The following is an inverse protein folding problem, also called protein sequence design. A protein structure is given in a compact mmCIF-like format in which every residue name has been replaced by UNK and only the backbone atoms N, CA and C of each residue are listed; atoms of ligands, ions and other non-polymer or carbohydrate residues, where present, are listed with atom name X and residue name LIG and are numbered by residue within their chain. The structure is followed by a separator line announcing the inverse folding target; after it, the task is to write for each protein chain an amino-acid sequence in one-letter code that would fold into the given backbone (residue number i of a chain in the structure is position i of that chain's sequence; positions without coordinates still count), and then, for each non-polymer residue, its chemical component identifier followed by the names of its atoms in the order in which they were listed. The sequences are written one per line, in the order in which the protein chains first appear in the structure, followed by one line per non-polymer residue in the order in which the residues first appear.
data_IF_988765138382
#
_entry.id   IF_988765138382
#
_cell.length_a   1.000
_cell.length_b   1.000
_cell.length_c   1.000
_cell.angle_alpha   90.00
_cell.angle_beta   90.00
_cell.angle_gamma   90.00
#
_symmetry.space_group_name_H-M   'P 1'
#
loop_
_entity.id
_entity.type
_entity.pdbx_description
1 polymer ?
#
# COMPACT_ATOMS: atom_id res chain seq x y z
N UNK A 1 7.63 -4.24 27.37
CA UNK A 1 9.22 -3.67 26.83
C UNK A 1 8.95 -4.38 25.83
N UNK A 2 8.97 -4.19 24.48
CA UNK A 2 9.17 -5.87 23.80
C UNK A 2 10.66 -5.98 23.55
N UNK A 3 11.22 -7.44 23.52
CA UNK A 3 12.56 -7.60 23.04
C UNK A 3 12.92 -7.46 22.02
N UNK A 4 14.20 -6.33 21.39
CA UNK A 4 14.62 -5.82 20.24
C UNK A 4 14.55 -6.99 19.44
N UNK A 5 15.27 -8.48 19.75
CA UNK A 5 15.06 -10.04 18.71
C UNK A 5 13.75 -9.92 18.05
N UNK A 6 12.52 -10.15 18.79
CA UNK A 6 11.50 -9.96 18.32
C UNK A 6 11.02 -8.99 17.37
N UNK A 7 11.04 -7.93 17.91
CA UNK A 7 10.85 -6.59 16.92
C UNK A 7 11.62 -6.89 15.45
N UNK A 8 12.39 -7.05 15.55
CA UNK A 8 13.21 -7.11 14.39
C UNK A 8 13.36 -8.26 13.67
N UNK A 9 12.64 -9.84 14.03
CA UNK A 9 12.15 -10.62 13.45
C UNK A 9 10.88 -10.71 12.99
N UNK A 10 9.87 -9.78 13.46
CA UNK A 10 8.69 -9.40 13.05
C UNK A 10 8.19 -8.61 12.11
N UNK A 11 9.54 -7.24 11.86
CA UNK A 11 9.76 -6.69 11.28
C UNK A 11 10.32 -6.98 9.84
N UNK A 12 11.05 -8.20 10.23
CA UNK A 12 11.87 -8.94 8.64
C UNK A 12 10.93 -9.56 8.04
N UNK A 13 9.81 -10.63 8.84
CA UNK A 13 8.64 -11.11 8.42
C UNK A 13 7.72 -10.59 7.04
N UNK A 14 6.75 -9.19 7.99
CA UNK A 14 6.05 -8.11 7.59
C UNK A 14 6.98 -7.92 6.45
N UNK A 15 8.19 -7.16 6.20
CA UNK A 15 9.07 -6.47 4.98
C UNK A 15 8.95 -7.70 3.82
N UNK A 16 9.15 -8.65 4.31
CA UNK A 16 9.36 -10.06 3.29
C UNK A 16 8.16 -10.17 2.87
N UNK A 17 7.02 -10.16 3.36
CA UNK A 17 5.73 -10.37 2.60
C UNK A 17 5.56 -9.07 2.06
N UNK A 18 5.68 -7.76 2.57
CA UNK A 18 4.91 -7.06 1.50
C UNK A 18 5.45 -6.26 0.33
N UNK A 19 6.94 -6.81 0.37
CA UNK A 19 7.68 -7.04 -0.62
C UNK A 19 7.01 -7.98 -1.92
N UNK A 20 6.97 -9.25 -1.22
CA UNK A 20 6.90 -10.40 -2.23
C UNK A 20 5.19 -10.01 -2.81
N UNK A 21 4.41 -9.05 -1.98
CA UNK A 21 3.20 -8.64 -2.47
C UNK A 21 3.64 -7.32 -3.47
N UNK A 22 3.50 -6.44 -3.70
CA UNK A 22 4.27 -5.44 -4.52
C UNK A 22 4.88 -6.35 -5.55
N UNK A 23 5.47 -6.80 -5.91
CA UNK A 23 6.23 -7.87 -6.58
C UNK A 23 4.94 -8.46 -7.45
N UNK A 24 4.43 -9.21 -6.60
CA UNK A 24 3.10 -10.03 -7.43
C UNK A 24 1.80 -8.93 -7.81
N UNK A 25 1.48 -7.49 -7.37
CA UNK A 25 0.98 -6.48 -7.86
C UNK A 25 1.47 -5.80 -8.90
N UNK A 26 2.22 -5.55 -8.67
CA UNK A 26 3.05 -5.03 -9.85
C UNK A 26 3.06 -5.71 -11.21
N UNK A 27 3.32 -6.71 -11.48
CA UNK A 27 3.14 -8.14 -12.76
C UNK A 27 1.87 -8.26 -13.04
N UNK A 28 1.04 -8.01 -11.99
CA UNK A 28 -0.52 -8.15 -12.04
C UNK A 28 -0.81 -7.00 -13.19
N UNK A 29 -0.40 -5.72 -12.62
CA UNK A 29 -0.83 -4.37 -13.01
C UNK A 29 0.28 -4.27 -14.43
N UNK A 30 1.07 -4.86 -14.77
CA UNK A 30 1.23 -4.42 -16.49
C UNK A 30 0.44 -5.91 -17.02
N UNK A 31 -0.23 -7.09 -16.45
CA UNK A 31 -1.10 -7.84 -17.41
C UNK A 31 -2.02 -7.36 -17.80
N UNK A 32 -2.72 -5.98 -16.46
CA UNK A 32 -4.09 -5.53 -17.20
C UNK A 32 -4.07 -4.24 -17.86
N UNK A 33 -2.48 -3.81 -17.91
CA UNK A 33 -2.59 -2.79 -19.30
C UNK A 33 -2.26 -3.00 -20.25
N UNK A 34 -1.38 -4.33 -20.63
CA UNK A 34 -1.83 -5.18 -21.58
C UNK A 34 -3.03 -5.48 -22.51
N UNK A 35 -4.13 -6.57 -21.25
CA UNK A 35 -5.06 -7.01 -21.47
C UNK A 35 -6.00 -5.47 -22.44
N UNK A 36 -5.99 -4.12 -21.41
CA UNK A 36 -6.50 -2.98 -21.79
C UNK A 36 -5.94 -2.06 -23.37
N UNK A 37 -4.80 -2.11 -22.85
CA UNK A 37 -4.29 -1.51 -24.23
C UNK A 37 -4.39 -2.76 -25.92
N UNK A 38 -4.68 -3.82 -25.32
CA UNK A 38 -5.19 -4.77 -26.62
C UNK A 38 -6.26 -4.39 -27.28
N UNK A 39 -7.14 -3.96 -26.74
CA UNK A 39 -8.86 -3.34 -27.20
C UNK A 39 -8.28 -2.27 -28.17
N UNK A 40 -8.99 -1.97 -29.48
CA UNK A 40 -8.52 -1.42 -30.61
C UNK A 40 -8.77 0.25 -30.37
N UNK A 41 -9.63 1.00 -29.53
CA UNK A 41 -9.68 2.16 -29.44
C UNK A 41 -8.59 3.11 -28.82
N UNK A 42 -7.59 2.16 -28.41
CA UNK A 42 -6.30 3.42 -27.95
C UNK A 42 -4.87 2.81 -28.60
N UNK A 43 -4.83 2.31 -30.02
CA UNK A 43 -3.55 2.29 -30.58
C UNK A 43 -3.07 3.41 -30.52
N UNK A 44 -3.11 4.56 -31.12
CA UNK A 44 -2.36 5.47 -30.95
C UNK A 44 -1.72 6.35 -29.72
N UNK A 45 -2.51 5.94 -28.54
CA UNK A 45 -1.93 6.10 -26.65
C UNK A 45 -0.85 5.17 -26.72
N UNK A 46 -1.20 3.52 -26.97
CA UNK A 46 -0.77 2.43 -26.61
C UNK A 46 1.10 2.98 -26.58
N UNK A 47 1.26 3.13 -27.41
CA UNK A 47 3.05 3.36 -26.97
C UNK A 47 3.41 4.42 -25.58
N UNK A 48 2.62 5.41 -25.42
CA UNK A 48 3.73 5.86 -24.54
C UNK A 48 2.78 6.02 -23.18
N UNK A 49 1.25 5.48 -23.22
CA UNK A 49 0.92 4.47 -22.25
C UNK A 49 1.80 3.42 -21.81
N UNK A 50 2.55 2.46 -22.65
CA UNK A 50 3.30 1.71 -22.76
C UNK A 50 4.82 1.99 -21.73
N UNK A 51 4.99 2.95 -22.39
CA UNK A 51 6.70 3.54 -22.06
C UNK A 51 6.33 3.64 -21.05
N UNK A 52 5.11 4.43 -20.82
CA UNK A 52 5.21 5.09 -19.50
C UNK A 52 5.21 4.07 -18.09
N UNK A 53 4.30 3.17 -18.32
CA UNK A 53 4.31 2.09 -17.65
C UNK A 53 5.03 1.05 -17.34
N UNK A 54 5.93 0.59 -18.71
CA UNK A 54 6.13 -1.33 -18.66
C UNK A 54 7.67 -0.80 -18.04
N UNK A 55 8.67 0.34 -18.22
CA UNK A 55 10.31 0.64 -18.01
C UNK A 55 10.46 1.91 -17.13
N UNK A 56 10.19 2.60 -17.46
CA UNK A 56 10.15 3.77 -16.45
C UNK A 56 9.70 3.47 -15.23
N UNK A 57 8.49 3.70 -15.07
CA UNK A 57 7.59 3.88 -13.98
C UNK A 57 7.89 2.28 -13.47
N UNK A 58 7.76 0.96 -13.43
CA UNK A 58 8.01 0.20 -13.27
C UNK A 58 9.24 -0.17 -11.94
N UNK A 59 10.56 0.52 -12.42
CA UNK A 59 11.45 0.78 -11.33
C UNK A 59 11.51 2.10 -10.29
N UNK A 60 10.29 2.89 -10.39
CA UNK A 60 10.08 3.82 -9.82
C UNK A 60 9.18 3.39 -9.15
N UNK A 61 7.92 2.68 -9.32
CA UNK A 61 7.06 2.03 -8.41
C UNK A 61 7.38 0.80 -7.60
N UNK A 62 8.44 -0.13 -7.76
CA UNK A 62 9.06 -0.67 -6.72
C UNK A 62 9.85 -0.33 -6.10
N UNK A 63 11.04 0.42 -6.63
CA UNK A 63 11.85 1.54 -5.76
C UNK A 63 11.09 2.39 -4.41
N UNK A 64 10.03 3.07 -5.07
CA UNK A 64 8.82 3.73 -4.30
C UNK A 64 8.13 3.07 -3.01
N UNK A 65 7.25 2.05 -3.77
CA UNK A 65 6.69 1.15 -3.21
C UNK A 65 7.60 0.49 -1.78
N UNK A 66 8.75 0.01 -1.83
CA UNK A 66 9.82 -0.73 -0.97
C UNK A 66 10.03 0.29 -0.25
N UNK A 67 10.54 1.62 -0.45
CA UNK A 67 10.97 2.82 0.52
C UNK A 67 9.56 2.97 1.74
N UNK A 68 8.07 3.27 0.93
CA UNK A 68 7.04 3.39 1.73
C UNK A 68 7.00 2.44 2.83
N UNK A 69 6.95 0.90 2.19
CA UNK A 69 6.70 -0.22 3.27
C UNK A 69 8.10 -0.26 4.81
N UNK A 70 9.28 0.65 4.22
CA UNK A 70 10.34 1.13 4.71
C UNK A 70 9.87 1.84 5.93
N UNK A 71 9.54 3.05 5.73
CA UNK A 71 8.65 4.25 6.16
C UNK A 71 8.02 3.93 7.64
N UNK A 72 6.68 3.14 7.11
CA UNK A 72 5.86 2.49 8.13
C UNK A 72 6.47 1.44 8.96
N UNK A 73 7.54 0.89 8.52
CA UNK A 73 8.01 -0.18 9.63
C UNK A 73 9.17 0.62 10.51
N UNK A 74 9.96 1.80 10.07
CA UNK A 74 10.58 2.75 10.90
C UNK A 74 9.18 3.59 11.94
N UNK A 75 8.54 4.20 11.27
CA UNK A 75 7.29 4.59 11.84
C UNK A 75 6.89 3.69 13.20
N UNK A 76 6.26 2.73 12.83
CA UNK A 76 6.29 1.82 13.79
C UNK A 76 7.60 1.47 15.10
N UNK A 77 8.11 1.20 14.59
CA UNK A 77 9.78 0.42 15.32
C UNK A 77 10.24 1.95 16.61
N UNK A 78 9.90 3.40 15.69
CA UNK A 78 10.32 3.76 17.20
C UNK A 78 9.31 4.65 17.88
N UNK A 79 7.66 4.54 17.42
CA UNK A 79 6.45 4.20 18.53
C UNK A 79 6.89 3.27 19.84
N UNK A 80 7.50 2.06 18.88
CA UNK A 80 7.76 0.98 20.09
C UNK A 80 8.98 1.11 20.92
N UNK A 81 10.09 1.81 20.67
CA UNK A 81 11.44 1.87 21.17
C UNK A 81 11.40 3.06 21.45
N UNK A 82 11.17 4.19 21.24
CA UNK A 82 11.11 5.54 21.54
C UNK A 82 10.18 5.78 22.32
N UNK A 83 9.16 5.21 22.67
CA UNK A 83 7.87 5.17 23.15
C UNK A 83 7.05 6.64 22.68
N UNK A 84 7.25 7.47 21.12
CA UNK A 84 6.98 8.23 20.82
C UNK A 84 5.17 8.00 20.45
N UNK A 85 4.60 8.96 20.66
CA UNK A 85 2.97 8.61 20.13
C UNK A 85 2.84 8.39 18.41
N UNK A 86 1.90 7.19 18.11
CA UNK A 86 1.92 7.54 16.92
C UNK A 86 1.66 8.57 15.79
N UNK A 87 0.90 9.92 16.57
CA UNK A 87 0.72 11.08 15.48
C UNK A 87 2.04 11.49 15.50
N UNK A 88 3.00 11.46 16.41
CA UNK A 88 4.63 11.88 16.43
C UNK A 88 5.17 11.06 15.05
N UNK A 89 5.26 9.65 15.12
CA UNK A 89 5.98 9.17 14.22
C UNK A 89 5.05 9.51 12.58
N UNK A 90 3.86 9.80 12.65
CA UNK A 90 3.53 9.52 11.38
C UNK A 90 3.80 11.33 10.73
N UNK A 91 3.54 12.17 11.88
CA UNK A 91 4.55 13.50 11.47
C UNK A 91 6.07 13.19 11.09
N UNK A 92 6.95 13.10 11.68
CA UNK A 92 8.13 12.31 11.57
C UNK A 92 8.42 12.12 9.50
N UNK A 93 7.70 10.79 9.80
CA UNK A 93 7.60 9.78 8.11
C UNK A 93 6.73 10.52 7.20
N UNK A 94 5.70 11.22 7.51
CA UNK A 94 4.71 11.42 6.46
C UNK A 94 5.10 11.80 5.29
N UNK A 95 5.63 13.36 5.46
CA UNK A 95 6.27 13.60 3.92
C UNK A 95 7.35 12.79 3.02
N UNK A 96 8.69 11.86 3.51
CA UNK A 96 9.25 10.97 2.72
C UNK A 96 8.10 9.86 2.23
N UNK A 97 7.31 9.61 2.91
CA UNK A 97 6.40 8.68 2.82
C UNK A 97 5.41 9.25 1.62
N UNK A 98 4.93 10.23 1.69
CA UNK A 98 4.18 11.30 0.20
C UNK A 98 4.90 11.25 -0.97
N UNK A 99 6.68 11.43 -0.69
CA UNK A 99 7.18 11.79 -2.00
C UNK A 99 7.64 10.10 -2.32
N UNK A 100 7.65 9.76 -1.85
CA UNK A 100 7.99 7.77 -1.95
C UNK A 100 6.42 7.37 -2.95
N UNK A 101 5.28 8.12 -2.99
CA UNK A 101 4.00 7.26 -3.16
C UNK A 101 4.13 8.37 -4.49
N UNK A 102 3.77 7.13 -5.41
CA UNK A 102 3.71 7.24 -7.05
C UNK A 102 2.52 7.77 -7.71
N UNK A 103 1.58 7.47 -6.73
CA UNK A 103 -0.03 8.48 -7.00
C UNK A 103 0.08 10.06 -6.57
N UNK A 104 0.79 10.18 -5.62
CA UNK A 104 0.85 11.80 -4.50
C UNK A 104 1.78 12.47 -5.78
N UNK A 105 3.32 11.81 -6.80
CA UNK A 105 3.48 12.49 -7.81
C UNK A 105 3.27 12.98 -8.78
N UNK A 106 1.99 12.18 -8.90
CA UNK A 106 1.28 12.81 -10.51
C UNK A 106 -0.19 13.46 -9.93
N UNK A 107 0.03 13.72 -8.68
CA UNK A 107 -1.31 14.86 -8.47
C UNK A 107 -0.75 16.66 -8.97
N UNK A 108 -1.88 17.26 -9.36
CA UNK A 108 -1.16 17.95 -9.04
C UNK A 108 -1.62 19.44 -7.86
N UNK A 109 -0.73 20.00 -7.37
CA UNK A 109 -0.41 20.58 -6.28
C UNK A 109 -1.30 21.73 -6.36
N UNK A 110 -1.69 22.60 -7.39
CA UNK A 110 -2.33 23.77 -7.74
C UNK A 110 -3.85 23.32 -7.12
N UNK A 111 -3.97 22.19 -7.45
CA UNK A 111 -5.45 21.90 -7.79
C UNK A 111 -6.20 21.96 -6.20
N UNK A 112 -7.86 22.31 -6.50
CA UNK A 112 -8.59 22.80 -4.98
C UNK A 112 -8.61 21.81 -4.34
N UNK A 113 -8.58 20.52 -4.65
CA UNK A 113 -8.71 19.04 -4.03
C UNK A 113 -7.25 18.03 -3.58
N UNK A 114 -6.24 18.77 -3.69
CA UNK A 114 -5.07 18.59 -3.39
C UNK A 114 -4.85 17.66 -2.12
N UNK A 115 -5.10 19.11 -1.36
CA UNK A 115 -4.69 19.61 0.07
C UNK A 115 -5.69 17.94 1.04
N UNK A 116 -6.57 17.92 0.62
CA UNK A 116 -7.80 16.94 0.62
C UNK A 116 -7.57 15.48 0.57
N UNK A 117 -7.04 15.55 -0.48
CA UNK A 117 -6.37 13.94 -0.79
C UNK A 117 -5.13 13.73 -0.03
N UNK A 118 -4.38 14.62 0.19
CA UNK A 118 -2.91 14.42 1.13
C UNK A 118 -3.15 13.89 2.83
N UNK A 119 -4.46 15.04 3.06
CA UNK A 119 -4.79 14.37 4.52
C UNK A 119 -5.01 13.18 4.48
N UNK A 120 -6.32 12.79 3.23
CA UNK A 120 -6.82 11.25 3.40
C UNK A 120 -5.40 10.15 3.20
N UNK A 121 -4.42 10.33 2.43
CA UNK A 121 -2.81 9.90 2.34
C UNK A 121 -2.30 9.12 3.83
N UNK A 122 -2.72 10.69 5.03
CA UNK A 122 -1.94 10.66 6.01
C UNK A 122 -3.05 9.62 6.72
N UNK A 123 -3.77 9.39 6.82
CA UNK A 123 -5.17 8.70 7.25
C UNK A 123 -4.69 7.16 6.85
N UNK A 124 -4.12 6.96 5.62
CA UNK A 124 -4.06 5.27 5.18
C UNK A 124 -3.01 5.31 5.54
N UNK A 125 -2.28 6.13 5.52
CA UNK A 125 -0.42 5.68 6.22
C UNK A 125 -0.42 5.22 7.59
N UNK A 126 -1.54 6.21 8.60
CA UNK A 126 -1.53 5.98 9.59
C UNK A 126 -2.48 4.33 9.74
N UNK A 127 -3.53 4.17 8.93
CA UNK A 127 -4.11 2.81 9.23
C UNK A 127 -3.07 1.95 8.86
N UNK A 128 -2.25 2.53 7.74
CA UNK A 128 -0.78 1.37 7.94
C UNK A 128 -0.08 0.88 8.88
N UNK A 129 0.45 1.77 9.91
CA UNK A 129 0.93 1.63 10.73
C UNK A 129 0.07 0.81 12.02
N UNK A 130 -0.76 0.84 12.07
CA UNK A 130 -1.42 0.53 13.52
C UNK A 130 -1.84 -1.25 13.61
N UNK A 131 -1.70 -1.55 12.72
CA UNK A 131 -1.38 -3.20 12.66
C UNK A 131 -0.49 -3.98 12.56
N UNK A 132 1.06 -3.22 12.21
CA UNK A 132 2.29 -3.51 12.50
C UNK A 132 2.22 -3.03 13.67
N UNK A 133 2.24 -2.69 14.76
CA UNK A 133 2.37 -1.85 16.21
C UNK A 133 1.95 -3.38 17.13
N UNK A 134 0.72 -3.51 16.58
CA UNK A 134 0.30 -5.33 17.31
C UNK A 134 1.31 -6.39 16.52
N UNK A 135 1.61 -5.93 15.53
CA UNK A 135 2.44 -7.95 15.05
C UNK A 135 3.87 -7.18 15.49
N UNK A 136 4.48 -6.29 16.09
CA UNK A 136 5.96 -6.08 16.12
C UNK A 136 5.96 -6.22 17.75
N UNK A 137 4.66 -5.85 18.80
CA UNK A 137 4.81 -6.55 20.20
C UNK A 137 4.59 -8.11 20.38
N UNK A 138 4.55 -8.67 19.22
CA UNK A 138 3.78 -9.96 19.55
C UNK A 138 5.64 -10.77 19.78
N UNK A 139 5.89 -11.23 21.57
CA UNK A 139 6.76 -11.91 22.09
C UNK A 139 7.17 -13.18 21.90
N UNK A 140 6.02 -13.87 21.40
CA UNK A 140 6.12 -15.25 21.04
C UNK A 140 7.56 -16.10 20.29
N UNK A 141 7.95 -16.87 20.86
CA UNK A 141 9.10 -17.88 20.34
C UNK A 141 8.65 -18.73 19.19
N UNK A 142 7.82 -19.65 19.11
CA UNK A 142 7.07 -20.13 17.85
C UNK A 142 6.73 -19.69 16.58
N UNK A 143 7.34 -17.98 16.23
CA UNK A 143 6.93 -17.20 15.05
C UNK A 143 8.06 -17.74 14.08
N UNK A 144 7.81 -18.51 12.99
CA UNK A 144 8.34 -19.16 12.24
C UNK A 144 8.18 -18.54 10.68
N UNK A 145 6.84 -18.24 10.62
CA UNK A 145 6.46 -17.79 9.53
C UNK A 145 5.58 -16.60 9.52
N UNK A 146 5.23 -15.49 8.49
CA UNK A 146 3.92 -14.04 8.51
C UNK A 146 2.69 -14.35 8.89
N UNK A 147 2.38 -15.99 8.41
CA UNK A 147 1.37 -16.43 9.03
C UNK A 147 1.20 -16.94 10.43
N UNK A 148 2.36 -17.18 10.66
CA UNK A 148 2.31 -17.24 12.64
C UNK A 148 2.28 -16.46 13.53
N UNK A 149 2.70 -15.38 12.76
CA UNK A 149 2.79 -14.00 13.22
C UNK A 149 1.41 -13.67 13.50
N UNK A 150 0.62 -13.41 12.59
CA UNK A 150 -0.48 -12.63 12.04
C UNK A 150 -1.50 -13.93 12.92
N UNK A 151 -1.44 -14.89 13.20
CA UNK A 151 -2.41 -16.12 13.80
C UNK A 151 -2.21 -15.66 15.03
N UNK A 152 -0.89 -15.64 15.97
CA UNK A 152 -0.52 -15.43 17.13
C UNK A 152 -1.17 -14.43 17.15
N UNK A 153 -0.85 -12.94 16.85
CA UNK A 153 -0.93 -11.69 17.32
C UNK A 153 -2.67 -11.51 17.61
N UNK A 154 -3.60 -11.78 16.46
CA UNK A 154 -4.58 -11.33 15.87
C UNK A 154 -5.49 -12.35 16.58
N UNK A 155 -5.08 -13.55 16.48
CA UNK A 155 -6.27 -14.95 17.23
C UNK A 155 -6.97 -15.55 16.24
N UNK A 156 -8.07 -14.48 15.61
CA UNK A 156 -9.18 -14.55 15.21
C UNK A 156 -8.97 -14.08 13.50
N UNK A 157 -9.84 -14.76 12.51
CA UNK A 157 -10.16 -14.79 11.14
C UNK A 157 -10.89 -13.23 11.18
N UNK A 158 -11.73 -12.66 12.28
CA UNK A 158 -12.26 -11.60 12.63
C UNK A 158 -11.29 -10.38 12.75
N UNK A 159 -10.59 -10.65 13.80
CA UNK A 159 -9.65 -9.83 14.05
C UNK A 159 -8.77 -9.10 13.25
N UNK A 160 -8.13 -10.40 12.43
CA UNK A 160 -7.33 -10.18 11.31
C UNK A 160 -7.36 -9.65 10.20
N UNK A 161 -8.65 -9.72 9.78
CA UNK A 161 -9.22 -9.56 8.90
C UNK A 161 -9.35 -7.51 9.24
N UNK A 162 -10.16 -7.27 10.42
CA UNK A 162 -9.97 -5.87 10.81
C UNK A 162 -8.84 -5.31 10.93
N UNK A 163 -7.98 -5.75 11.21
CA UNK A 163 -7.24 -5.39 10.99
C UNK A 163 -6.28 -4.99 9.87
N UNK A 164 -5.94 -6.00 9.34
CA UNK A 164 -5.37 -5.64 7.72
C UNK A 164 -6.63 -4.89 6.83
N UNK A 165 -7.13 -5.03 7.16
CA UNK A 165 -8.08 -4.23 5.67
C UNK A 165 -8.45 -2.82 6.56
N UNK A 166 -7.77 -2.52 7.51
CA UNK A 166 -8.72 -1.02 7.83
C UNK A 166 -8.24 -0.02 7.42
N UNK A 167 -7.23 -0.01 6.39
CA UNK A 167 -6.71 1.03 5.35
C UNK A 167 -7.22 1.27 4.27
N UNK A 168 -7.91 0.14 3.59
CA UNK A 168 -9.04 0.05 2.80
C UNK A 168 -10.19 1.30 2.21
N UNK A 169 -10.99 1.58 3.59
CA UNK A 169 -11.49 2.74 3.54
C UNK A 169 -10.60 4.06 3.15
N UNK A 170 -9.95 4.38 3.68
CA UNK A 170 -9.31 5.59 3.29
C UNK A 170 -8.76 5.48 2.10
N UNK A 171 -7.87 4.18 1.43
CA UNK A 171 -7.73 3.96 0.09
C UNK A 171 -8.75 4.33 -1.14
N UNK A 172 -9.84 3.65 -1.12
CA UNK A 172 -11.22 3.87 -1.67
C UNK A 172 -12.15 4.57 -1.51
N UNK A 173 -11.55 6.03 -0.56
CA UNK A 173 -12.24 7.26 -0.44
C UNK A 173 -11.47 7.89 -1.79
N UNK A 174 -9.87 7.95 -0.93
CA UNK A 174 -8.79 8.51 -2.39
C UNK A 174 -9.18 8.20 -3.77
N UNK A 175 -9.36 7.67 -4.05
CA UNK A 175 -9.85 6.80 -5.60
C UNK A 175 -10.85 7.04 -6.09
N UNK A 176 -11.86 7.35 -5.06
CA UNK A 176 -13.67 7.85 -5.71
C UNK A 176 -13.08 9.32 -5.71
N UNK A 177 -12.53 10.32 -4.84
CA UNK A 177 -12.11 11.94 -4.97
C UNK A 177 -11.49 11.89 -6.43
N UNK A 178 -10.19 10.54 -6.76
CA UNK A 178 -9.83 11.02 -8.22
C UNK A 178 -10.75 10.84 -9.24
N UNK A 179 -11.28 9.67 -9.09
CA UNK A 179 -12.28 9.28 -9.94
C UNK A 179 -12.95 10.26 -10.38
N UNK A 180 -13.88 11.37 -9.08
CA UNK A 180 -14.90 12.10 -9.40
C UNK A 180 -14.24 13.36 -10.20
N UNK A 181 -13.30 13.92 -10.27
CA UNK A 181 -12.19 15.12 -10.48
C UNK A 181 -10.76 14.70 -10.92
N UNK A 182 -11.26 13.74 -11.98
CA UNK A 182 -9.22 13.64 -13.17
C UNK A 182 -8.73 14.71 -13.38
N UNK A 183 -9.13 15.96 -13.46
CA UNK A 183 -8.47 17.04 -13.64
C UNK A 183 -6.87 17.54 -12.31
N UNK A 184 -7.47 16.66 -11.60
CA UNK A 184 -6.27 16.32 -10.42
C UNK A 184 -4.84 15.87 -10.81
N UNK A 185 -5.22 14.74 -11.84
CA UNK A 185 -4.21 14.10 -12.68
C UNK A 185 -3.10 14.49 -13.76
N UNK A 186 -1.80 15.05 -12.99
CA UNK A 186 -1.15 15.61 -13.90
C UNK A 186 -0.96 14.79 -15.17
N UNK A 187 -1.45 14.06 -15.74
CA UNK A 187 -1.68 13.22 -16.80
C UNK A 187 -2.22 13.90 -18.10
N UNK A 188 -1.44 14.04 -19.32
CA UNK A 188 -1.87 15.06 -20.59
C UNK A 188 -2.93 13.81 -21.15
N UNK A 189 -2.32 12.75 -21.02
CA UNK A 189 -3.44 11.58 -22.25
C UNK A 189 -3.70 11.11 -21.28
N UNK A 190 -4.98 9.56 -21.47
CA UNK A 190 -4.97 8.30 -20.95
C UNK A 190 -5.70 8.00 -19.39
N UNK A 191 -5.99 9.50 -18.78
CA UNK A 191 -6.82 9.55 -17.23
C UNK A 191 -7.51 8.40 -16.99
N UNK A 192 -8.88 8.17 -17.91
CA UNK A 192 -9.46 6.97 -18.06
C UNK A 192 -9.25 5.83 -17.79
N UNK A 193 -8.50 5.31 -18.82
CA UNK A 193 -7.54 4.00 -18.47
C UNK A 193 -7.02 3.99 -17.38
N UNK A 194 -6.11 4.70 -16.98
CA UNK A 194 -5.16 4.61 -16.17
C UNK A 194 -6.14 4.51 -14.53
N UNK A 195 -7.12 5.34 -13.88
CA UNK A 195 -8.40 5.07 -13.52
C UNK A 195 -9.06 3.77 -13.06
N UNK A 196 -9.14 3.17 -14.98
CA UNK A 196 -9.60 1.77 -14.47
C UNK A 196 -8.82 1.01 -14.20
N UNK A 197 -7.27 0.75 -14.61
CA UNK A 197 -6.67 0.31 -14.18
C UNK A 197 -6.08 -0.17 -12.86
N UNK A 198 -6.39 1.24 -11.94
CA UNK A 198 -5.62 1.60 -10.88
C UNK A 198 -7.01 0.96 -9.73
N UNK A 199 -8.14 0.85 -9.93
CA UNK A 199 -9.57 0.47 -9.60
C UNK A 199 -9.55 -0.97 -9.52
N UNK A 200 -9.19 -1.48 -10.71
CA UNK A 200 -9.38 -3.04 -10.68
C UNK A 200 -8.41 -3.33 -9.98
N UNK A 201 -7.07 -3.02 -10.39
CA UNK A 201 -5.62 -3.35 -9.10
C UNK A 201 -5.89 -3.20 -8.39
N UNK A 202 -7.08 -2.25 -7.68
CA UNK A 202 -7.01 -2.39 -6.31
C UNK A 202 -8.06 -3.45 -5.74
N UNK A 203 -9.22 -3.66 -6.18
CA UNK A 203 -9.91 -5.04 -5.83
C UNK A 203 -9.83 -5.80 -5.73
N UNK A 204 -9.07 -5.97 -6.83
CA UNK A 204 -8.28 -7.82 -6.80
C UNK A 204 -7.01 -7.63 -5.88
N UNK A 205 -6.46 -7.24 -5.37
CA UNK A 205 -5.87 -7.04 -4.41
C UNK A 205 -6.08 -6.89 -3.08
N UNK A 206 -6.94 -6.39 -2.71
CA UNK A 206 -8.29 -6.08 -1.80
C UNK A 206 -8.75 -7.87 -1.66
N UNK A 207 -9.45 -8.07 -2.59
CA UNK A 207 -10.48 -9.50 -2.91
C UNK A 207 -9.28 -10.72 -2.66
N UNK A 208 -7.97 -10.60 -3.21
CA UNK A 208 -6.97 -11.51 -2.58
C UNK A 208 -6.43 -11.73 -1.08
N UNK A 209 -6.04 -10.21 -0.37
CA UNK A 209 -6.10 -10.17 0.98
C UNK A 209 -6.98 -10.84 1.75
N UNK A 210 -8.22 -10.66 1.34
CA UNK A 210 -9.62 -11.15 2.02
C UNK A 210 -8.75 -12.99 1.93
N UNK A 211 -9.32 -12.95 0.71
CA UNK A 211 -9.41 -14.67 0.54
C UNK A 211 -7.94 -15.17 0.93
N UNK A 212 -6.69 -14.77 0.82
CA UNK A 212 -5.62 -15.12 1.97
C UNK A 212 -5.86 -15.10 3.36
N UNK A 213 -6.23 -14.19 3.68
CA UNK A 213 -6.31 -14.28 5.13
C UNK A 213 -7.35 -15.39 5.71
N UNK A 214 -8.54 -15.80 4.79
CA UNK A 214 -9.70 -16.51 5.20
C UNK A 214 -9.03 -17.85 4.76
N UNK A 215 -8.09 -18.33 4.22
CA UNK A 215 -7.59 -19.18 4.25
C UNK A 215 -6.36 -19.94 4.97
N UNK A 216 -6.05 -18.61 5.60
CA UNK A 216 -4.58 -19.25 6.58
C UNK A 216 -5.94 -19.76 7.60
N UNK A 217 -7.14 -19.15 8.32
CA UNK A 217 -7.89 -20.31 9.47
C UNK A 217 -8.54 -20.84 9.29
N UNK A 218 -8.96 -21.60 7.90
CA UNK A 218 -9.53 -22.84 7.19
C UNK A 218 -8.75 -24.16 7.28
N UNK A 219 -7.63 -23.78 8.15
CA UNK A 219 -7.06 -25.30 8.87
C UNK A 219 -6.68 -25.55 10.00
#
# INVERSE_FOLDING_TARGET
MTNPRYLDRNAELVRKRLIKQIDISLDKGNKFIEKELSSSLYILVKPVIKMYYTQVKRKDMESGSYKQIDLCIKAAKDVIVEGITLDTAVGRYFQPYLKADQTSQTLKKTHRNYSKLVSNQKETYKAQIIPLLELFQNNSDHIATYEDLVKDTFKTKEKTLKALTGQFEYMERGLKWIKQDMSILNLPLGRDILMKILVQGYEETKNELISETEAMYNV
#
